data_IF_564868030021
#
_entry.id   IF_564868030021
#
_cell.length_a   1.000
_cell.length_b   1.000
_cell.length_c   1.000
_cell.angle_alpha   90.00
_cell.angle_beta   90.00
_cell.angle_gamma   90.00
#
_symmetry.space_group_name_H-M   'P 1'
#
loop_
_entity.id
_entity.type
_entity.pdbx_description
1 polymer ?
#
# COMPACT_ATOMS: atom_id res chain seq x y z
N UNK A 1 -11.24 -3.25 -9.72
CA UNK A 1 -10.07 -2.37 -8.34
C UNK A 1 -9.09 -2.98 -8.56
N UNK A 2 -8.08 -2.32 -7.77
CA UNK A 2 -6.74 -2.74 -8.16
C UNK A 2 -6.47 -3.33 -6.60
N UNK A 3 -4.99 -3.94 -6.03
CA UNK A 3 -5.03 -3.98 -4.55
C UNK A 3 -4.46 -2.92 -4.34
N UNK A 4 -4.17 -1.67 -4.77
CA UNK A 4 -3.36 0.30 -4.40
C UNK A 4 -4.64 0.38 -4.09
N UNK A 5 -5.78 0.60 -4.91
CA UNK A 5 -7.36 1.03 -3.96
C UNK A 5 -7.65 0.00 -2.85
N UNK A 6 -7.56 -1.21 -2.58
CA UNK A 6 -7.73 -1.64 -1.46
C UNK A 6 -7.18 -1.87 -0.61
N UNK A 7 -5.52 -1.63 -0.50
CA UNK A 7 -5.33 -1.31 0.32
C UNK A 7 -4.75 0.06 1.12
N UNK A 8 -5.32 1.11 0.12
CA UNK A 8 -5.90 2.58 0.78
C UNK A 8 -7.09 3.00 1.04
N UNK A 9 -7.72 1.61 1.00
CA UNK A 9 -9.59 1.71 1.62
C UNK A 9 -8.91 1.14 3.01
N UNK A 10 -8.21 -0.22 3.36
CA UNK A 10 -8.03 -0.47 4.34
C UNK A 10 -7.22 0.33 5.26
N UNK A 11 -6.77 0.85 4.45
CA UNK A 11 -5.61 2.27 5.87
C UNK A 11 -6.59 2.97 6.12
N UNK A 12 -7.64 3.84 5.32
CA UNK A 12 -8.57 4.78 5.58
C UNK A 12 -9.70 4.61 6.47
N UNK A 13 -9.99 2.92 6.26
CA UNK A 13 -10.99 2.39 7.06
C UNK A 13 -10.41 1.71 8.52
N UNK A 14 -9.24 1.83 8.80
CA UNK A 14 -8.23 1.44 9.88
C UNK A 14 -8.41 -0.13 10.42
N UNK A 15 -8.60 -0.64 8.77
CA UNK A 15 -8.37 -2.34 8.93
C UNK A 15 -6.97 -2.69 8.78
N UNK A 16 -5.67 -1.93 8.04
CA UNK A 16 -4.77 -1.90 7.85
C UNK A 16 -3.81 -0.86 8.43
N UNK A 17 -2.76 -1.38 8.91
CA UNK A 17 -1.80 -0.57 9.56
C UNK A 17 -2.18 0.26 10.66
N UNK A 18 -1.03 0.79 11.54
CA UNK A 18 -1.09 1.96 12.72
C UNK A 18 -1.16 3.24 11.73
N UNK A 19 -1.80 4.05 11.96
CA UNK A 19 -1.66 5.28 11.09
C UNK A 19 -1.64 4.56 9.74
N UNK A 20 -0.16 5.45 9.01
CA UNK A 20 0.33 5.50 7.74
C UNK A 20 1.11 4.30 7.73
N UNK A 21 1.80 3.17 8.58
CA UNK A 21 2.33 2.66 8.98
C UNK A 21 1.81 1.18 8.81
N UNK A 22 2.34 0.37 7.33
CA UNK A 22 1.78 -0.69 6.89
C UNK A 22 2.69 -2.39 6.94
N UNK A 23 2.64 -3.15 7.12
CA UNK A 23 3.19 -4.30 7.52
C UNK A 23 3.61 -5.71 6.27
N UNK A 24 4.10 -5.63 5.59
CA UNK A 24 3.81 -7.04 4.21
C UNK A 24 3.13 -8.16 5.06
N UNK A 25 3.37 -9.02 6.17
CA UNK A 25 2.76 -9.60 6.82
C UNK A 25 0.96 -9.05 6.85
N UNK A 26 0.58 -8.09 7.40
CA UNK A 26 -0.78 -7.52 7.56
C UNK A 26 -1.33 -7.22 5.66
N UNK A 27 -0.79 -7.00 4.95
CA UNK A 27 -0.88 -6.96 3.74
C UNK A 27 -1.18 -8.51 3.24
N UNK A 28 -0.36 -9.38 3.27
CA UNK A 28 -0.70 -11.21 2.59
C UNK A 28 -1.88 -11.37 3.48
N UNK A 29 -1.87 -11.11 4.86
CA UNK A 29 -2.86 -11.80 5.98
C UNK A 29 -4.29 -11.03 5.49
N UNK A 30 -4.48 -9.68 5.26
CA UNK A 30 -5.66 -9.20 4.81
C UNK A 30 -6.44 -9.70 3.52
N UNK A 31 -5.04 -9.75 2.16
CA UNK A 31 -5.75 -10.23 1.00
C UNK A 31 -5.18 -11.70 0.91
N UNK A 32 -5.49 -11.95 1.81
CA UNK A 32 -5.18 -13.72 1.67
C UNK A 32 -5.85 -15.02 0.32
N UNK A 33 -6.67 -14.05 -0.42
CA UNK A 33 -7.18 -14.32 -1.58
C UNK A 33 -6.52 -14.32 -3.49
N UNK A 34 -5.50 -13.42 -3.02
CA UNK A 34 -4.22 -13.12 -3.84
C UNK A 34 -3.08 -13.73 -3.75
N UNK A 35 -2.64 -14.44 -4.52
CA UNK A 35 -1.41 -14.99 -4.35
C UNK A 35 -0.23 -14.37 -3.88
N UNK A 36 0.43 -15.21 -2.96
CA UNK A 36 1.42 -14.23 -1.61
C UNK A 36 2.42 -14.32 -2.21
N UNK A 37 2.84 -14.82 -3.62
CA UNK A 37 3.79 -14.24 -4.71
C UNK A 37 4.23 -12.74 -4.97
N UNK A 38 2.60 -12.61 -5.20
CA UNK A 38 2.33 -10.82 -5.37
C UNK A 38 2.38 -10.03 -4.03
N UNK A 39 1.43 -10.54 -3.65
CA UNK A 39 1.07 -9.29 -2.10
C UNK A 39 2.14 -9.15 -1.36
N UNK A 40 2.96 -10.57 -1.65
CA UNK A 40 4.69 -10.16 -0.58
C UNK A 40 5.57 -9.68 -1.07
N UNK A 41 5.52 -9.09 -2.56
CA UNK A 41 6.11 -8.21 -3.17
C UNK A 41 5.77 -6.79 -3.01
N UNK A 42 4.27 -6.94 -3.15
CA UNK A 42 3.48 -5.21 -3.72
C UNK A 42 3.60 -4.49 -3.32
N UNK A 43 4.22 -4.10 -1.86
CA UNK A 43 4.78 -3.02 -0.99
C UNK A 43 6.01 -2.40 -1.23
N UNK A 44 6.90 -3.50 -1.53
CA UNK A 44 8.23 -3.56 -2.37
C UNK A 44 8.49 -2.57 -3.50
N UNK A 45 7.90 -2.90 -4.59
CA UNK A 45 7.36 -2.52 -5.67
C UNK A 45 6.60 -1.07 -6.07
N UNK A 46 5.63 -1.19 -4.64
CA UNK A 46 5.35 0.77 -5.03
C UNK A 46 6.27 1.41 -4.15
N UNK A 47 7.40 0.83 -3.57
CA UNK A 47 8.56 1.77 -2.86
C UNK A 47 8.52 3.05 -4.20
N UNK A 48 8.70 4.56 -3.54
CA UNK A 48 9.18 5.67 -3.74
C UNK A 48 10.36 5.36 -4.36
N UNK A 49 10.82 4.96 -5.03
CA UNK A 49 12.79 5.53 -5.30
C UNK A 49 12.69 5.74 -6.83
N UNK A 50 13.50 6.74 -7.14
CA UNK A 50 14.27 7.35 -7.69
C UNK A 50 15.38 6.27 -8.35
N UNK A 51 14.69 5.47 -10.13
CA UNK A 51 15.93 4.59 -10.78
C UNK A 51 15.47 3.97 -10.50
N UNK A 52 14.72 3.38 -12.05
CA UNK A 52 14.11 2.46 -12.37
C UNK A 52 13.08 1.27 -11.42
N UNK A 53 11.71 1.64 -11.42
CA UNK A 53 10.94 1.09 -11.01
C UNK A 53 9.61 0.75 -11.56
N UNK A 54 8.99 -0.98 -11.02
CA UNK A 54 8.22 -1.94 -12.42
C UNK A 54 7.48 -1.04 -12.90
N UNK A 55 7.27 -1.09 -14.41
CA UNK A 55 6.52 -0.22 -15.24
C UNK A 55 4.68 -0.55 -14.34
N UNK A 56 4.20 -1.46 -13.95
CA UNK A 56 3.26 -2.26 -13.81
C UNK A 56 2.98 -1.34 -12.01
N UNK A 57 3.64 -0.71 -11.24
CA UNK A 57 3.29 -0.76 -9.90
C UNK A 57 3.14 0.81 -10.07
N UNK A 58 1.78 1.19 -9.07
CA UNK A 58 1.63 2.80 -8.72
C UNK A 58 2.64 3.00 -7.01
N UNK A 59 3.86 4.21 -7.41
CA UNK A 59 4.76 4.59 -6.16
C UNK A 59 4.04 5.08 -4.89
N UNK A 60 3.61 4.62 -4.18
CA UNK A 60 2.92 5.18 -3.09
C UNK A 60 3.65 4.66 -1.97
N UNK A 61 4.75 4.00 -1.49
CA UNK A 61 5.04 3.64 -0.33
C UNK A 61 5.94 3.93 -0.06
N UNK A 62 6.98 4.07 0.77
CA UNK A 62 8.54 4.14 1.66
C UNK A 62 8.95 3.24 2.57
N UNK A 63 9.78 1.99 2.27
CA UNK A 63 10.07 1.44 3.54
C UNK A 63 10.45 2.45 4.39
N UNK A 64 10.29 1.58 5.30
CA UNK A 64 11.19 2.15 6.94
C UNK A 64 11.61 1.15 7.90
N UNK A 65 11.66 -0.36 7.38
CA UNK A 65 12.14 -1.47 8.31
C UNK A 65 11.82 -2.11 7.20
N UNK A 66 12.47 -3.33 7.90
CA UNK A 66 12.48 -5.20 7.00
C UNK A 66 10.82 -5.21 7.17
N UNK A 67 10.06 -5.57 5.82
CA UNK A 67 8.96 -5.97 5.96
C UNK A 67 8.09 -4.94 6.09
N UNK A 68 8.48 -3.47 6.82
CA UNK A 68 7.56 -2.55 7.24
C UNK A 68 7.90 -1.11 6.08
N UNK A 69 6.69 -0.62 5.91
CA UNK A 69 6.31 0.46 4.85
C UNK A 69 4.99 1.41 5.53
N UNK A 70 5.75 2.80 4.72
CA UNK A 70 4.82 4.07 5.26
C UNK A 70 4.30 3.96 3.78
N UNK A 71 2.94 4.42 4.75
CA UNK A 71 1.95 5.00 3.26
C UNK A 71 2.05 6.27 2.56
N UNK A 72 2.03 6.82 1.46
CA UNK A 72 2.45 8.17 1.75
C UNK A 72 1.20 8.92 1.92
N UNK A 73 1.41 9.99 2.26
CA UNK A 73 0.28 11.14 2.74
C UNK A 73 -0.42 11.51 1.51
N UNK A 74 0.03 11.78 0.69
CA UNK A 74 -0.50 12.59 -0.80
C UNK A 74 -1.73 11.75 -1.20
N UNK A 75 -0.86 9.91 -1.39
CA UNK A 75 -1.90 9.09 -2.17
C UNK A 75 -2.82 8.63 -1.31
N UNK A 76 -2.91 8.66 0.04
CA UNK A 76 -4.13 8.58 0.98
C UNK A 76 -5.18 9.69 0.63
N UNK A 77 -4.81 11.00 1.01
CA UNK A 77 -5.56 12.26 0.84
C UNK A 77 -6.36 12.41 -0.77
N UNK A 78 -5.49 11.66 -1.85
CA UNK A 78 -6.06 11.82 -3.26
C UNK A 78 -6.83 10.55 -3.16
N UNK A 79 -7.04 9.46 -2.46
CA UNK A 79 -8.35 8.25 -2.40
C UNK A 79 -9.13 8.52 -1.46
N UNK A 80 -9.24 9.52 -0.44
CA UNK A 80 -10.26 10.22 0.21
C UNK A 80 -10.98 10.63 -0.33
N UNK A 81 -10.06 12.33 -1.00
CA UNK A 81 -11.41 12.95 -2.25
C UNK A 81 -11.82 12.07 -3.01
N UNK A 82 -11.13 11.00 -3.77
CA UNK A 82 -11.90 10.63 -4.65
C UNK A 82 -13.15 9.44 -4.04
N UNK A 83 -13.18 9.40 -2.59
CA UNK A 83 -14.38 8.78 -1.98
C UNK A 83 -15.13 9.58 -1.05
N UNK A 84 -15.14 11.12 -1.69
CA UNK A 84 -15.59 12.32 -1.20
C UNK A 84 -15.43 12.39 0.62
N UNK A 85 -14.68 11.74 1.01
CA UNK A 85 -14.20 11.98 2.69
C UNK A 85 -13.15 13.58 2.89
N UNK A 86 -13.07 14.02 2.02
CA UNK A 86 -11.78 15.10 2.38
C UNK A 86 -11.88 15.74 1.22
#
# INVERSE_FOLDING_TARGET
MSLRTNVLDAVIDGHLGKGLVVTRQAVIQLFSEIAETYTGVFLSNSEMTTGVSSPTYDHFTQRVGVGTYRIHPQALLDRMVERGLA
#
